data_IF_595024268114
#
_entry.id   IF_595024268114
#
_cell.length_a   1.000
_cell.length_b   1.000
_cell.length_c   1.000
_cell.angle_alpha   90.00
_cell.angle_beta   90.00
_cell.angle_gamma   90.00
#
_symmetry.space_group_name_H-M   'P 1'
#
loop_
_entity.id
_entity.type
_entity.pdbx_description
1 polymer ?
#
# COMPACT_ATOMS: atom_id res chain seq x y z
N UNK A 1 4.73 38.87 -24.11
CA UNK A 1 4.09 39.76 -22.75
C UNK A 1 2.49 38.79 -22.48
N UNK A 2 2.57 37.64 -21.90
CA UNK A 2 1.60 36.81 -21.73
C UNK A 2 1.73 36.95 -19.91
N UNK A 3 0.31 37.83 -19.71
CA UNK A 3 -0.19 37.93 -18.72
C UNK A 3 -1.12 36.92 -18.73
N UNK A 4 -0.52 35.98 -17.73
CA UNK A 4 -2.33 34.91 -17.06
C UNK A 4 -2.38 35.92 -16.04
N UNK A 5 -3.54 36.12 -15.61
CA UNK A 5 -4.31 37.09 -14.86
C UNK A 5 -3.74 36.40 -13.48
N UNK A 6 -3.34 36.60 -11.96
CA UNK A 6 -3.42 35.82 -11.51
C UNK A 6 -4.18 35.30 -10.14
N UNK A 7 -5.42 35.78 -10.76
CA UNK A 7 -6.87 35.35 -10.24
C UNK A 7 -7.13 33.94 -11.00
N UNK A 8 -6.92 33.47 -12.15
CA UNK A 8 -7.38 32.40 -12.85
C UNK A 8 -7.43 31.00 -11.98
N UNK A 9 -5.59 31.32 -11.99
CA UNK A 9 -5.27 29.76 -11.55
C UNK A 9 -5.71 29.46 -10.58
N UNK A 10 -5.76 30.37 -9.13
CA UNK A 10 -6.32 29.86 -7.89
C UNK A 10 -7.85 29.90 -7.78
N UNK A 11 -8.52 30.58 -8.90
CA UNK A 11 -10.15 29.60 -9.23
C UNK A 11 -10.16 28.33 -9.47
N UNK A 12 -9.05 27.93 -10.63
CA UNK A 12 -8.94 26.58 -10.85
C UNK A 12 -8.52 25.50 -9.88
N UNK A 13 -7.54 25.94 -9.47
CA UNK A 13 -6.98 25.55 -8.10
C UNK A 13 -8.34 25.11 -7.20
N UNK A 14 -9.09 26.03 -6.84
CA UNK A 14 -9.93 25.84 -5.80
C UNK A 14 -11.22 25.03 -6.39
N UNK A 15 -11.03 25.18 -7.20
CA UNK A 15 -12.16 24.13 -7.99
C UNK A 15 -11.69 22.61 -8.20
N UNK A 16 -10.79 22.39 -8.47
CA UNK A 16 -9.65 21.03 -8.69
C UNK A 16 -9.79 20.52 -7.20
N UNK A 17 -9.70 21.24 -6.57
CA UNK A 17 -9.71 21.00 -4.56
C UNK A 17 -11.35 20.75 -4.20
N UNK A 18 -12.09 21.26 -4.77
CA UNK A 18 -13.73 20.80 -3.84
C UNK A 18 -14.17 19.74 -4.71
N UNK A 19 -13.79 19.55 -6.60
CA UNK A 19 -14.01 18.53 -7.28
C UNK A 19 -13.51 17.41 -6.16
N UNK A 20 -12.12 17.21 -5.92
CA UNK A 20 -11.41 15.84 -5.36
C UNK A 20 -12.11 15.59 -4.10
N UNK A 21 -12.47 16.19 -3.46
CA UNK A 21 -13.09 16.65 -1.83
C UNK A 21 -14.33 15.87 -1.98
N UNK A 22 -15.23 16.35 -2.71
CA UNK A 22 -16.14 15.53 -3.13
C UNK A 22 -16.33 13.99 -4.25
N UNK A 23 -15.60 13.85 -4.65
CA UNK A 23 -14.73 12.38 -5.10
C UNK A 23 -14.55 11.37 -3.75
N UNK A 24 -13.75 12.00 -2.77
CA UNK A 24 -13.49 11.65 -1.23
C UNK A 24 -14.57 11.12 -0.71
N UNK A 25 -15.46 11.84 -0.37
CA UNK A 25 -16.78 12.08 -0.04
C UNK A 25 -17.78 10.49 -0.52
N UNK A 26 -17.62 10.59 -1.44
CA UNK A 26 -18.45 9.28 -2.71
C UNK A 26 -17.76 7.92 -2.33
N UNK A 27 -16.49 8.11 -2.51
CA UNK A 27 -15.63 6.94 -1.75
C UNK A 27 -15.54 6.76 -0.42
N UNK A 28 -15.70 7.49 0.69
CA UNK A 28 -16.27 7.11 2.03
C UNK A 28 -17.58 6.22 1.95
N UNK A 29 -18.39 6.92 1.44
CA UNK A 29 -19.97 5.81 1.11
C UNK A 29 -19.61 4.56 0.69
N UNK A 30 -19.14 4.61 -0.46
CA UNK A 30 -18.67 3.61 -1.24
C UNK A 30 -18.27 2.18 -0.10
N UNK A 31 -17.32 2.75 0.92
CA UNK A 31 -16.65 1.94 2.04
C UNK A 31 -17.01 1.86 3.30
N UNK A 32 -18.40 2.44 3.18
CA UNK A 32 -19.53 2.27 3.71
C UNK A 32 -20.57 1.19 3.53
N UNK A 33 -20.14 0.71 2.44
CA UNK A 33 -21.26 -0.43 1.69
C UNK A 33 -22.49 0.52 1.37
N UNK A 34 -22.15 1.89 0.62
CA UNK A 34 -23.20 2.61 -0.01
C UNK A 34 -24.48 2.94 0.47
N UNK A 35 -24.55 3.18 1.87
CA UNK A 35 -25.60 3.89 2.13
C UNK A 35 -26.46 4.83 1.45
N UNK A 36 -27.64 4.63 1.18
CA UNK A 36 -28.38 5.30 0.93
C UNK A 36 -28.19 7.16 1.49
N UNK A 37 -28.35 8.26 0.61
CA UNK A 37 -29.03 9.45 1.89
C UNK A 37 -29.80 9.42 2.88
N UNK A 38 -31.33 8.82 2.29
CA UNK A 38 -31.94 8.90 3.25
C UNK A 38 -31.62 7.65 4.47
N UNK A 39 -30.82 6.54 4.53
CA UNK A 39 -30.44 6.29 5.35
C UNK A 39 -29.28 7.27 6.40
N UNK A 40 -28.47 7.27 5.82
CA UNK A 40 -27.75 8.46 5.96
C UNK A 40 -27.87 9.47 7.05
N UNK A 41 -29.09 10.67 6.11
CA UNK A 41 -29.56 11.34 7.08
C UNK A 41 -30.61 10.76 8.17
N UNK A 42 -31.07 9.70 8.13
CA UNK A 42 -32.18 9.12 9.28
C UNK A 42 -31.49 8.64 10.75
N UNK A 43 -29.83 8.28 9.79
CA UNK A 43 -29.03 7.62 11.00
C UNK A 43 -28.17 9.24 12.17
N UNK A 44 -28.22 10.34 11.66
CA UNK A 44 -27.53 11.24 11.92
C UNK A 44 -29.07 12.29 12.80
N UNK A 45 -29.80 12.73 11.88
CA UNK A 45 -31.11 13.30 12.24
C UNK A 45 -30.92 14.64 12.03
N UNK A 46 -29.36 15.22 11.34
CA UNK A 46 -28.96 16.13 11.79
C UNK A 46 -28.98 17.31 10.26
N UNK A 47 -28.55 16.49 9.25
CA UNK A 47 -28.46 16.89 7.48
C UNK A 47 -29.49 16.26 6.99
N UNK A 48 -30.65 16.72 5.87
CA UNK A 48 -31.44 16.48 5.04
C UNK A 48 -30.28 15.43 3.89
N UNK A 49 -31.32 14.18 3.70
CA UNK A 49 -30.76 13.58 2.70
C UNK A 49 -30.22 14.55 0.79
N UNK A 50 -31.23 15.34 0.39
CA UNK A 50 -30.62 16.35 -0.14
C UNK A 50 -29.65 17.12 -0.45
N UNK A 51 -29.39 17.41 0.75
CA UNK A 51 -27.80 18.27 1.10
C UNK A 51 -27.20 17.01 1.23
N UNK A 52 -26.71 16.31 1.82
CA UNK A 52 -25.72 15.10 1.89
C UNK A 52 -25.21 14.84 0.16
N UNK A 53 -26.50 14.33 -0.65
CA UNK A 53 -26.47 14.30 -2.11
C UNK A 53 -25.78 15.33 -2.93
N UNK A 54 -26.15 16.71 -2.61
CA UNK A 54 -25.17 17.81 -2.58
C UNK A 54 -23.64 18.38 -2.32
N UNK A 55 -23.50 17.62 -1.16
CA UNK A 55 -22.19 17.74 -0.55
C UNK A 55 -21.34 16.26 -1.11
N UNK A 56 -21.82 15.72 -2.11
CA UNK A 56 -21.07 14.41 -3.07
C UNK A 56 -21.67 15.11 -4.22
N UNK A 57 -21.57 15.93 -4.44
CA UNK A 57 -21.49 16.38 -6.24
C UNK A 57 -20.66 17.62 -6.89
N UNK A 58 -19.32 17.93 -6.18
CA UNK A 58 -18.04 18.59 -6.29
C UNK A 58 -18.78 20.03 -7.03
N UNK A 59 -20.06 20.37 -6.92
CA UNK A 59 -20.05 21.71 -7.15
C UNK A 59 -19.77 23.25 -6.26
N UNK A 60 -19.64 22.96 -4.83
CA UNK A 60 -19.24 23.55 -3.76
C UNK A 60 -18.79 23.01 -2.57
N UNK A 61 -17.76 23.49 -2.14
CA UNK A 61 -17.48 22.70 -0.83
C UNK A 61 -18.49 22.69 0.03
N UNK A 62 -19.04 21.50 0.61
CA UNK A 62 -20.21 21.02 1.58
C UNK A 62 -19.76 22.28 2.80
N UNK A 63 -20.43 22.80 3.73
CA UNK A 63 -20.20 23.26 5.12
C UNK A 63 -19.32 21.80 6.09
N UNK A 64 -18.71 21.82 7.12
CA UNK A 64 -17.97 21.29 7.94
C UNK A 64 -19.04 20.39 8.70
N UNK A 65 -20.23 21.04 9.38
CA UNK A 65 -21.54 20.03 9.82
C UNK A 65 -21.94 19.30 8.90
N UNK A 66 -22.12 20.13 7.20
CA UNK A 66 -22.69 18.75 6.26
C UNK A 66 -21.41 17.75 6.42
N UNK A 67 -20.24 17.96 6.28
CA UNK A 67 -19.27 16.98 5.84
C UNK A 67 -19.06 15.97 7.49
N UNK A 68 -19.53 16.54 8.54
CA UNK A 68 -19.34 15.79 9.71
C UNK A 68 -20.35 14.53 9.79
N UNK A 69 -21.49 15.07 9.29
CA UNK A 69 -22.57 14.44 9.33
C UNK A 69 -22.51 13.47 8.36
N UNK A 70 -22.00 13.65 7.09
CA UNK A 70 -21.65 12.76 5.71
C UNK A 70 -20.77 11.44 6.10
N UNK A 71 -18.92 11.60 7.11
CA UNK A 71 -18.21 11.00 7.46
C UNK A 71 -18.92 10.58 8.54
N UNK A 72 -19.74 10.93 9.84
CA UNK A 72 -20.29 9.91 10.53
C UNK A 72 -21.33 8.86 10.06
N UNK A 73 -21.99 9.61 9.55
CA UNK A 73 -23.48 8.46 8.50
C UNK A 73 -22.40 7.38 7.82
N UNK A 74 -21.07 7.32 7.49
CA UNK A 74 -20.58 6.39 6.81
C UNK A 74 -19.16 5.90 7.74
N UNK A 75 -19.36 6.05 8.97
CA UNK A 75 -17.94 5.71 9.84
C UNK A 75 -16.77 5.88 9.74
N UNK A 76 -16.65 6.97 9.12
CA UNK A 76 -15.30 7.86 8.77
C UNK A 76 -14.68 8.52 10.07
N UNK A 77 -12.71 8.53 9.77
CA UNK A 77 -12.64 9.42 11.27
C UNK A 77 -12.98 11.12 10.81
N UNK A 78 -13.69 11.35 11.97
CA UNK A 78 -14.32 13.11 11.87
C UNK A 78 -12.81 14.14 11.92
N UNK A 79 -11.41 13.97 12.88
CA UNK A 79 -10.43 14.42 12.87
C UNK A 79 -9.79 14.80 11.27
N UNK A 80 -9.74 13.28 10.87
CA UNK A 80 -8.99 13.26 9.28
C UNK A 80 -9.48 14.15 8.07
N UNK A 81 -10.82 14.00 8.53
CA UNK A 81 -11.95 14.52 7.48
C UNK A 81 -11.87 15.87 8.08
N UNK A 82 -12.18 16.35 8.86
CA UNK A 82 -11.22 17.71 8.72
C UNK A 82 -10.33 18.37 8.34
N UNK A 83 -9.30 18.02 8.45
CA UNK A 83 -8.21 18.63 8.07
C UNK A 83 -8.12 18.38 6.70
N UNK A 84 -8.72 17.34 5.83
CA UNK A 84 -8.94 16.96 4.37
C UNK A 84 -10.07 18.19 3.78
N UNK A 85 -10.94 19.06 4.74
CA UNK A 85 -11.95 19.62 4.50
C UNK A 85 -11.82 21.00 4.73
N UNK A 86 -10.35 21.40 5.67
CA UNK A 86 -9.47 22.37 5.54
C UNK A 86 -8.53 22.59 4.48
N UNK A 87 -7.80 21.87 3.90
CA UNK A 87 -7.27 21.86 3.02
C UNK A 87 -7.70 22.14 1.61
N UNK A 88 -9.18 21.59 1.56
CA UNK A 88 -10.24 22.11 0.64
C UNK A 88 -10.62 23.32 0.24
N UNK A 89 -10.72 23.82 1.32
CA UNK A 89 -11.45 25.18 2.27
C UNK A 89 -9.78 26.07 2.00
N UNK A 90 -8.33 25.85 2.06
CA UNK A 90 -7.22 26.98 1.78
C UNK A 90 -6.79 26.56 0.10
N UNK A 91 -7.18 25.97 -0.36
CA UNK A 91 -6.41 25.66 -1.99
C UNK A 91 -7.05 27.19 -2.67
N UNK A 92 -5.91 27.54 -3.60
CA UNK A 92 -6.15 28.80 -4.70
C UNK A 92 -6.21 30.02 -3.16
N UNK A 93 -5.98 29.66 -2.12
CA UNK A 93 -5.85 30.96 -0.91
C UNK A 93 -4.34 31.36 -1.52
N UNK A 94 -4.36 32.71 -1.63
CA UNK A 94 -2.76 33.18 -1.64
C UNK A 94 -2.35 33.70 -0.13
N UNK A 95 -1.12 33.37 0.26
CA UNK A 95 -0.68 33.83 1.23
C UNK A 95 -0.35 35.07 1.17
N UNK A 96 -1.54 35.46 2.38
CA UNK A 96 -1.34 37.03 3.04
C UNK A 96 -0.29 37.00 4.03
N UNK A 97 1.60 37.89 3.88
CA UNK A 97 2.17 37.68 4.73
C UNK A 97 1.87 37.88 6.07
N UNK A 98 1.97 37.20 7.10
CA UNK A 98 1.61 37.19 8.15
C UNK A 98 2.68 38.89 9.00
N UNK A 99 1.82 39.81 8.81
CA UNK A 99 1.99 40.56 10.26
C UNK A 99 1.04 41.85 10.49
N UNK A 100 0.12 41.70 10.51
CA UNK A 100 -0.32 43.07 11.50
C UNK A 100 -1.59 42.20 12.53
N UNK A 101 -1.56 43.34 13.96
CA UNK A 101 -2.09 43.06 14.79
C UNK A 101 -3.79 42.75 14.71
N UNK A 102 -4.66 42.56 15.59
CA UNK A 102 -5.83 42.56 15.59
C UNK A 102 -6.75 43.70 15.85
N UNK A 103 -7.04 44.32 14.47
CA UNK A 103 -8.40 45.15 15.09
C UNK A 103 -9.48 44.63 15.40
N UNK A 104 -9.99 44.72 16.03
CA UNK A 104 -11.42 44.91 16.83
C UNK A 104 -12.82 45.32 16.12
N UNK A 105 -13.30 45.27 15.29
CA UNK A 105 -14.74 46.02 14.93
C UNK A 105 -15.72 45.37 15.79
N UNK A 106 -17.05 45.47 16.14
CA UNK A 106 -17.71 45.43 17.21
C UNK A 106 -18.76 44.80 16.26
N UNK A 107 -19.50 43.52 16.87
CA UNK A 107 -20.67 43.36 16.86
C UNK A 107 -21.88 43.92 16.63
N UNK A 108 -22.50 44.15 15.51
CA UNK A 108 -24.14 44.39 15.23
C UNK A 108 -25.43 43.99 16.13
N UNK A 109 -26.39 44.58 16.28
CA UNK A 109 -27.60 43.76 17.08
C UNK A 109 -28.41 42.90 16.31
N UNK A 110 -29.38 41.80 16.78
CA UNK A 110 -29.98 41.13 16.85
C UNK A 110 -31.50 42.23 16.63
N UNK A 111 -32.39 42.65 15.27
CA UNK A 111 -33.59 43.22 15.48
C UNK A 111 -34.83 41.97 16.14
N UNK A 112 -35.55 42.05 16.79
CA UNK A 112 -36.45 42.00 17.25
C UNK A 112 -37.55 41.95 16.30
N UNK A 113 -38.97 41.39 16.02
CA UNK A 113 -40.18 41.73 15.44
C UNK A 113 -41.16 40.92 14.48
N UNK A 114 -42.09 40.43 15.06
CA UNK A 114 -43.05 39.94 14.25
C UNK A 114 -43.58 38.66 14.29
N UNK A 115 -44.20 38.15 15.58
CA UNK A 115 -45.60 37.57 15.73
C UNK A 115 -46.66 37.65 14.08
N UNK A 116 -47.07 36.63 13.72
CA UNK A 116 -48.42 36.39 13.17
C UNK A 116 -48.20 34.54 13.15
N UNK A 117 -49.80 34.41 13.76
CA UNK A 117 -50.37 33.14 13.41
C UNK A 117 -51.47 33.17 13.06
N UNK A 118 -52.25 33.13 11.70
CA UNK A 118 -53.18 32.56 11.81
C UNK A 118 -53.61 30.99 11.57
N UNK A 119 -53.87 29.74 11.99
CA UNK A 119 -54.94 29.52 11.86
C UNK A 119 -55.74 28.68 10.83
N UNK A 120 -55.58 27.24 11.34
CA UNK A 120 -56.39 25.64 10.96
C UNK A 120 -56.46 25.40 9.58
N UNK A 121 -56.59 24.42 9.29
CA UNK A 121 -57.36 23.03 8.87
C UNK A 121 -56.97 21.61 8.64
N UNK A 122 -57.26 20.61 10.04
CA UNK A 122 -57.12 19.08 8.97
C UNK A 122 -58.50 18.94 9.13
N UNK A 123 -58.13 17.80 7.87
CA UNK A 123 -58.80 16.42 8.35
C UNK A 123 -58.11 15.08 8.48
N UNK A 124 -57.97 14.51 9.47
CA UNK A 124 -57.44 13.40 9.44
C UNK A 124 -57.86 11.85 8.30
N UNK A 125 -56.82 11.35 8.48
CA UNK A 125 -57.40 9.35 8.74
C UNK A 125 -56.17 9.04 9.42
N UNK A 126 -56.53 8.41 10.22
CA UNK A 126 -55.76 6.93 11.05
C UNK A 126 -55.41 6.24 10.34
N UNK A 127 -54.16 5.87 10.25
CA UNK A 127 -53.97 4.25 10.20
C UNK A 127 -52.15 3.64 11.02
N UNK A 128 -52.32 3.00 11.96
CA UNK A 128 -51.59 2.48 13.26
C UNK A 128 -50.68 2.25 13.07
N UNK A 129 -49.96 2.89 13.75
CA UNK A 129 -48.59 2.12 13.63
C UNK A 129 -47.91 0.66 13.71
N UNK A 130 -47.21 0.31 12.99
CA UNK A 130 -46.37 -1.29 13.40
C UNK A 130 -45.83 -1.24 14.24
N UNK A 131 -45.80 -2.84 15.26
CA UNK A 131 -45.12 -2.40 16.87
C UNK A 131 -44.02 -2.53 16.82
N UNK A 132 -43.60 -1.96 17.98
CA UNK A 132 -41.91 -1.82 18.55
C UNK A 132 -42.06 -3.00 18.80
N UNK A 133 -40.72 -3.86 18.82
CA UNK A 133 -40.46 -5.01 18.82
C UNK A 133 -39.42 -4.90 20.20
N UNK A 134 -39.53 -5.39 21.16
CA UNK A 134 -38.75 -5.02 22.20
C UNK A 134 -37.05 -5.27 21.78
N UNK A 135 -36.05 -4.87 21.64
CA UNK A 135 -34.67 -4.76 22.11
C UNK A 135 -34.89 -5.92 23.11
N UNK A 136 -33.64 -7.25 23.26
CA UNK A 136 -33.02 -7.98 24.27
C UNK A 136 -31.77 -7.51 24.56
N UNK A 137 -31.65 -7.80 26.16
CA UNK A 137 -30.73 -7.27 26.68
C UNK A 137 -28.98 -7.99 26.24
N UNK A 138 -27.83 -7.47 26.61
CA UNK A 138 -26.65 -7.73 26.69
C UNK A 138 -26.34 -8.54 27.69
N UNK A 139 -25.82 -9.58 27.86
CA UNK A 139 -25.42 -10.49 28.79
C UNK A 139 -24.08 -11.11 28.56
N UNK A 140 -23.26 -10.45 29.64
CA UNK A 140 -22.07 -10.79 29.83
C UNK A 140 -21.81 -12.54 30.06
N UNK A 141 -20.92 -13.26 29.71
CA UNK A 141 -20.35 -14.61 30.87
C UNK A 141 -19.81 -15.54 30.26
N UNK A 142 -18.29 -15.13 30.66
CA UNK A 142 -17.54 -15.98 31.04
C UNK A 142 -16.86 -16.96 29.89
N UNK A 143 -15.39 -16.74 29.53
CA UNK A 143 -14.00 -17.41 30.02
C UNK A 143 -14.68 -18.98 30.08
N UNK A 144 -14.02 -19.84 28.82
CA UNK A 144 -13.83 -21.34 29.10
C UNK A 144 -12.96 -21.85 28.61
N UNK A 145 -11.17 -21.91 29.19
CA UNK A 145 -10.58 -22.90 28.49
C UNK A 145 -10.94 -23.90 28.17
N UNK A 146 -10.31 -24.02 27.15
CA UNK A 146 -10.44 -25.84 26.67
C UNK A 146 -8.86 -26.46 26.00
N UNK A 147 -8.34 -27.41 26.65
CA UNK A 147 -7.46 -28.28 26.87
C UNK A 147 -7.64 -28.59 25.04
N UNK A 148 -6.11 -28.69 24.62
CA UNK A 148 -5.65 -30.02 23.39
C UNK A 148 -4.94 -30.74 24.16
N UNK A 149 -5.04 -31.97 23.97
CA UNK A 149 -4.02 -33.13 24.70
C UNK A 149 -2.87 -33.31 23.92
N UNK A 150 -2.33 -33.37 24.89
CA UNK A 150 -0.57 -33.86 24.35
C UNK A 150 -1.07 -35.50 24.27
N UNK A 151 -0.15 -35.94 22.96
CA UNK A 151 0.04 -37.51 22.62
C UNK A 151 1.82 -37.50 22.56
N UNK A 152 2.14 -38.13 23.81
CA UNK A 152 3.20 -38.29 23.57
C UNK A 152 3.28 -39.88 23.35
N UNK A 153 4.15 -40.43 22.24
CA UNK A 153 4.54 -41.86 22.19
C UNK A 153 5.86 -42.26 22.11
N UNK A 154 6.74 -42.95 23.18
CA UNK A 154 8.46 -42.83 23.14
C UNK A 154 8.61 -44.21 22.87
N UNK A 155 9.59 -44.35 22.21
CA UNK A 155 10.76 -45.78 22.46
C UNK A 155 11.37 -46.20 21.52
N UNK A 156 13.11 -46.45 21.16
CA UNK A 156 13.77 -46.13 22.06
C UNK A 156 14.94 -46.73 21.41
N UNK A 157 16.34 -46.31 21.77
CA UNK A 157 17.86 -46.09 21.68
C UNK A 157 17.84 -47.65 20.44
N UNK A 158 19.27 -47.06 20.03
CA UNK A 158 20.44 -47.66 19.50
C UNK A 158 21.59 -47.24 19.22
N UNK A 159 22.56 -47.51 19.93
CA UNK A 159 23.61 -47.21 19.66
C UNK A 159 24.66 -48.31 19.11
N UNK A 160 25.48 -47.67 18.48
CA UNK A 160 27.06 -48.13 18.01
C UNK A 160 28.25 -47.96 18.14
N UNK A 161 29.24 -48.00 18.27
CA UNK A 161 30.15 -47.48 17.90
C UNK A 161 31.13 -48.07 17.39
N UNK A 162 31.56 -47.49 16.52
CA UNK A 162 32.81 -47.71 15.16
C UNK A 162 34.10 -46.80 14.47
N UNK A 163 35.09 -46.53 15.37
CA UNK A 163 36.17 -46.18 14.63
C UNK A 163 36.51 -47.11 14.12
N UNK A 164 36.93 -46.68 12.51
CA UNK A 164 37.70 -47.32 11.99
C UNK A 164 38.71 -46.33 11.16
N UNK A 165 39.68 -46.60 10.80
CA UNK A 165 40.71 -45.82 10.57
C UNK A 165 41.73 -46.69 9.34
N UNK A 166 41.35 -46.43 8.26
CA UNK A 166 42.89 -46.79 7.43
C UNK A 166 42.23 -46.40 6.09
N UNK A 167 43.73 -46.19 5.53
CA UNK A 167 44.71 -45.26 5.02
C UNK A 167 44.41 -43.89 3.89
N UNK A 168 45.53 -43.60 3.83
CA UNK A 168 46.21 -42.75 2.24
C UNK A 168 46.11 -43.19 1.30
N UNK A 169 44.77 -42.96 0.15
CA UNK A 169 45.45 -43.68 -1.51
C UNK A 169 45.33 -42.19 -2.11
N UNK A 170 46.95 -42.40 -3.39
CA UNK A 170 47.04 -41.00 -4.19
C UNK A 170 46.42 -41.63 -4.83
N UNK A 171 45.92 -40.00 -5.78
CA UNK A 171 45.17 -39.77 -6.96
C UNK A 171 44.13 -40.42 -7.66
N UNK A 172 43.67 -39.76 -8.77
CA UNK A 172 43.99 -38.98 -9.81
C UNK A 172 43.14 -37.53 -9.53
N UNK A 173 44.15 -36.41 -9.87
CA UNK A 173 43.62 -35.44 -11.15
C UNK A 173 42.60 -34.74 -11.12
N UNK A 174 42.38 -34.01 -10.79
CA UNK A 174 41.42 -32.69 -11.26
C UNK A 174 39.39 -32.86 -11.28
N UNK A 175 39.32 -32.62 -10.15
CA UNK A 175 37.88 -32.00 -10.38
C UNK A 175 38.13 -31.27 -11.24
N UNK A 176 37.49 -30.57 -12.23
CA UNK A 176 37.05 -29.40 -12.97
C UNK A 176 36.27 -28.19 -12.11
N UNK A 177 37.22 -27.27 -11.39
CA UNK A 177 36.62 -26.19 -11.00
C UNK A 177 35.57 -25.72 -11.61
N UNK A 178 34.41 -26.07 -10.69
CA UNK A 178 33.17 -25.52 -12.31
C UNK A 178 33.00 -23.99 -12.23
N UNK A 179 32.83 -23.56 -13.13
CA UNK A 179 32.93 -22.27 -13.48
C UNK A 179 32.48 -21.60 -12.32
N UNK A 180 32.82 -20.74 -11.94
CA UNK A 180 32.46 -19.83 -11.01
C UNK A 180 30.94 -19.29 -11.11
N UNK A 181 29.59 -19.19 -10.32
CA UNK A 181 28.53 -19.15 -10.51
C UNK A 181 28.67 -17.88 -11.20
N UNK A 182 27.85 -17.50 -11.91
CA UNK A 182 27.87 -16.02 -12.55
C UNK A 182 27.28 -15.24 -11.63
N UNK A 183 27.92 -13.97 -11.74
CA UNK A 183 27.53 -12.79 -10.65
C UNK A 183 25.71 -12.04 -10.64
N UNK A 184 25.20 -12.14 -9.28
CA UNK A 184 23.92 -11.49 -9.67
C UNK A 184 23.68 -10.67 -10.27
N UNK A 185 22.36 -10.38 -10.90
CA UNK A 185 22.00 -9.12 -11.71
C UNK A 185 20.59 -9.16 -12.08
N UNK A 186 20.51 -7.56 -12.50
CA UNK A 186 18.98 -7.40 -13.20
C UNK A 186 18.89 -7.52 -14.54
N UNK A 187 17.47 -8.53 -14.76
CA UNK A 187 17.42 -8.63 -16.09
C UNK A 187 16.61 -7.73 -17.22
N UNK A 188 15.39 -7.64 -16.58
CA UNK A 188 14.22 -6.90 -16.79
C UNK A 188 12.99 -6.80 -16.03
N UNK A 189 12.44 -5.40 -16.35
CA UNK A 189 10.98 -5.15 -15.85
C UNK A 189 10.14 -5.88 -16.80
N UNK A 190 9.72 -7.04 -16.61
CA UNK A 190 8.56 -8.21 -16.96
C UNK A 190 7.55 -8.10 -17.76
N UNK A 191 6.61 -6.96 -16.43
CA UNK A 191 5.37 -6.61 -15.55
C UNK A 191 5.29 -5.56 -15.64
N UNK A 192 3.90 -4.26 -15.37
CA UNK A 192 3.68 -3.51 -14.54
C UNK A 192 2.45 -3.12 -14.84
N UNK A 193 1.93 -2.65 -13.52
CA UNK A 193 0.32 -2.27 -13.61
C UNK A 193 0.27 -0.73 -12.70
N UNK A 194 -0.81 -0.18 -13.17
CA UNK A 194 -0.86 1.23 -12.37
C UNK A 194 -2.68 1.36 -12.64
N UNK A 195 -2.89 1.58 -11.08
CA UNK A 195 -4.34 1.64 -11.16
C UNK A 195 -5.27 2.83 -10.21
N UNK A 196 -6.39 4.20 -10.00
CA UNK A 196 -7.21 4.60 -9.72
C UNK A 196 -8.52 4.10 -9.22
N UNK A 197 -8.70 3.17 -9.09
CA UNK A 197 -9.92 2.39 -9.20
C UNK A 197 -9.93 1.32 -8.08
N UNK A 198 -10.75 1.62 -6.99
CA UNK A 198 -11.20 0.28 -6.06
C UNK A 198 -10.54 -1.10 -6.36
N UNK A 199 -10.06 -2.05 -6.22
CA UNK A 199 -9.83 -3.21 -6.86
C UNK A 199 -9.70 -4.39 -5.83
N UNK A 200 -9.60 -5.60 -6.03
CA UNK A 200 -9.15 -7.18 -4.91
C UNK A 200 -8.17 -7.46 -5.07
N UNK A 201 -7.75 -7.51 -6.70
CA UNK A 201 -6.66 -8.04 -7.77
C UNK A 201 -6.31 -6.76 -8.99
N UNK A 202 -4.54 -7.46 -9.25
CA UNK A 202 -4.25 -6.54 -10.77
C UNK A 202 -3.46 -8.06 -11.38
N UNK A 203 -3.88 -7.57 -12.81
CA UNK A 203 -3.17 -8.77 -13.72
C UNK A 203 -2.21 -8.32 -14.61
N UNK A 204 -1.48 -8.76 -14.59
CA UNK A 204 0.33 -8.30 -15.42
C UNK A 204 0.44 -9.29 -16.36
N UNK A 205 0.11 -8.71 -16.69
CA UNK A 205 0.58 -10.12 -18.38
C UNK A 205 2.03 -9.67 -18.66
N UNK A 206 3.02 -11.00 -19.01
CA UNK A 206 4.31 -10.75 -19.19
C UNK A 206 4.14 -10.40 -20.43
N UNK A 207 5.60 -9.43 -20.43
CA UNK A 207 6.09 -8.74 -21.76
C UNK A 207 7.36 -9.23 -22.27
N UNK A 208 7.79 -9.65 -21.34
CA UNK A 208 9.31 -10.34 -21.02
C UNK A 208 9.63 -11.81 -20.69
N UNK A 209 9.47 -12.62 -21.90
CA UNK A 209 9.63 -13.93 -21.47
C UNK A 209 11.03 -14.63 -20.01
N UNK A 210 10.54 -14.69 -19.32
CA UNK A 210 11.35 -15.12 -17.75
C UNK A 210 12.14 -16.39 -18.40
N UNK A 211 13.46 -16.86 -17.47
CA UNK A 211 14.10 -17.69 -17.78
C UNK A 211 13.86 -18.59 -16.33
N UNK A 212 13.74 -20.29 -16.69
CA UNK A 212 13.86 -21.08 -15.55
C UNK A 212 14.99 -20.68 -14.42
N UNK A 213 14.73 -20.72 -13.25
CA UNK A 213 15.79 -20.97 -12.34
C UNK A 213 15.91 -19.29 -11.74
N UNK A 214 14.82 -18.10 -12.97
CA UNK A 214 15.19 -16.90 -12.34
C UNK A 214 14.51 -16.36 -11.07
N UNK A 215 14.89 -15.01 -10.39
CA UNK A 215 13.86 -14.93 -9.41
C UNK A 215 13.32 -13.72 -9.62
N UNK A 216 11.91 -13.61 -8.96
CA UNK A 216 10.84 -12.82 -9.57
C UNK A 216 10.61 -11.68 -8.20
N UNK A 217 10.54 -10.26 -8.13
CA UNK A 217 10.77 -9.43 -7.16
C UNK A 217 9.37 -8.32 -7.62
N UNK A 218 8.85 -8.19 -6.90
CA UNK A 218 7.29 -7.31 -6.69
C UNK A 218 6.98 -6.85 -6.12
N UNK A 219 7.51 -5.45 -6.42
CA UNK A 219 7.55 -3.96 -5.59
C UNK A 219 5.60 -3.74 -5.87
N UNK A 220 5.13 -3.49 -4.84
CA UNK A 220 3.95 -3.08 -5.18
C UNK A 220 3.69 -1.31 -3.71
N UNK A 221 3.14 -0.56 -4.26
CA UNK A 221 2.47 0.40 -3.50
C UNK A 221 0.74 0.27 -3.48
N UNK A 222 0.46 0.22 -2.23
CA UNK A 222 -1.38 0.12 -2.12
C UNK A 222 -1.63 1.70 -1.31
N UNK A 223 -2.40 2.37 -1.98
CA UNK A 223 -2.61 3.27 -1.28
C UNK A 223 -4.52 2.70 -0.78
N UNK A 224 -5.04 3.86 0.51
CA UNK A 224 -6.46 3.37 1.45
C UNK A 224 -6.66 1.91 0.96
N UNK A 225 -5.94 1.02 1.09
CA UNK A 225 -6.11 -0.27 1.78
C UNK A 225 -5.98 -0.64 2.60
N UNK A 226 -6.92 -1.85 2.81
CA UNK A 226 -7.79 -2.79 3.69
C UNK A 226 -5.99 -3.41 4.15
N UNK A 227 -6.39 -3.56 5.36
CA UNK A 227 -6.11 -4.76 6.59
C UNK A 227 -6.14 -6.15 5.75
N UNK A 228 -5.32 -6.84 5.58
CA UNK A 228 -4.99 -8.42 4.94
C UNK A 228 -3.79 -8.62 4.73
N UNK A 229 -3.59 -10.07 3.99
CA UNK A 229 -3.09 -10.58 3.21
C UNK A 229 -2.77 -10.21 1.77
N UNK A 230 -1.69 -9.85 1.52
CA UNK A 230 -1.32 -9.62 0.02
C UNK A 230 -0.61 -10.76 -0.91
N UNK A 231 -1.22 -10.99 -1.99
CA UNK A 231 -0.60 -12.68 -2.19
C UNK A 231 -0.28 -12.47 -3.68
N UNK A 232 0.66 -13.47 -4.88
CA UNK A 232 0.91 -13.17 -6.00
C UNK A 232 0.99 -14.89 -6.68
N UNK A 233 0.29 -15.04 -7.39
CA UNK A 233 0.02 -16.03 -8.58
C UNK A 233 0.22 -16.05 -9.79
N UNK A 234 1.06 -17.14 -10.09
CA UNK A 234 0.87 -17.05 -11.78
C UNK A 234 0.45 -18.28 -12.55
N UNK A 235 0.20 -18.28 -13.85
CA UNK A 235 -0.14 -18.85 -14.78
C UNK A 235 0.98 -20.49 -14.43
N UNK A 236 2.08 -20.78 -14.10
CA UNK A 236 2.55 -21.64 -14.18
C UNK A 236 2.87 -22.01 -12.80
N UNK A 237 2.37 -21.86 -11.62
CA UNK A 237 2.28 -22.04 -10.42
C UNK A 237 3.57 -21.61 -9.70
N UNK A 238 4.16 -20.66 -10.12
CA UNK A 238 5.11 -20.33 -9.26
C UNK A 238 4.97 -19.56 -7.55
N UNK A 239 5.72 -20.37 -6.53
CA UNK A 239 5.60 -19.48 -5.15
C UNK A 239 5.84 -18.35 -4.76
N UNK A 240 5.31 -17.31 -4.63
CA UNK A 240 5.17 -15.89 -4.56
C UNK A 240 5.24 -16.12 -3.19
N UNK A 241 6.54 -15.03 -2.35
CA UNK A 241 6.45 -15.02 -0.59
C UNK A 241 6.49 -13.55 -0.41
N UNK A 242 6.00 -12.43 0.49
CA UNK A 242 6.52 -11.35 1.24
C UNK A 242 7.83 -11.51 1.66
N UNK A 243 8.73 -10.48 0.97
CA UNK A 243 10.19 -10.31 1.78
C UNK A 243 10.23 -9.20 2.42
N UNK A 244 9.48 -7.87 2.13
CA UNK A 244 9.16 -7.08 3.05
C UNK A 244 7.69 -6.28 2.98
N UNK A 245 7.53 -5.79 4.02
CA UNK A 245 6.02 -5.36 4.29
C UNK A 245 5.35 -4.26 4.87
N UNK A 246 5.83 -2.80 4.56
CA UNK A 246 6.09 -1.97 5.40
C UNK A 246 4.80 -0.94 5.29
N UNK A 247 3.69 -0.33 6.96
CA UNK A 247 2.35 0.22 6.34
C UNK A 247 3.41 1.56 7.01
N UNK A 248 2.43 2.37 6.63
CA UNK A 248 2.56 3.92 6.90
C UNK A 248 2.47 4.60 8.22
N UNK A 249 2.28 3.37 9.03
CA UNK A 249 1.75 4.14 10.69
C UNK A 249 0.42 4.01 10.92
N UNK A 250 -0.77 3.91 9.89
CA UNK A 250 -2.15 3.63 10.04
C UNK A 250 -2.86 4.57 9.22
N UNK A 251 -2.25 4.92 8.26
CA UNK A 251 -3.02 5.97 7.01
C UNK A 251 -3.75 4.99 6.07
N UNK A 252 -3.37 3.42 6.40
CA UNK A 252 -3.97 2.95 5.16
C UNK A 252 -2.99 2.51 3.79
N UNK A 253 -1.95 3.30 4.01
CA UNK A 253 -1.36 2.55 2.83
C UNK A 253 0.29 2.07 3.01
N UNK A 254 0.45 0.92 2.01
CA UNK A 254 1.60 0.08 2.79
C UNK A 254 2.44 -0.13 0.95
N UNK A 255 3.79 -0.25 1.10
CA UNK A 255 4.88 -0.76 0.46
C UNK A 255 5.28 -2.08 1.03
N UNK A 256 5.09 -2.63 -0.41
CA UNK A 256 5.56 -4.41 -0.44
C UNK A 256 6.78 -4.94 -1.09
N UNK A 257 7.72 -5.71 -0.88
CA UNK A 257 8.32 -6.38 -1.90
C UNK A 257 7.72 -8.15 -1.55
N UNK A 258 7.15 -8.59 -2.36
CA UNK A 258 6.74 -10.16 -3.03
C UNK A 258 8.10 -10.76 -3.75
N UNK A 259 8.35 -12.10 -3.41
CA UNK A 259 9.29 -12.65 -4.22
C UNK A 259 8.98 -14.09 -4.77
N UNK A 260 9.69 -14.42 -5.81
CA UNK A 260 9.24 -16.14 -6.54
C UNK A 260 10.80 -16.14 -6.88
N UNK A 261 11.35 -17.27 -5.85
CA UNK A 261 12.76 -18.00 -6.32
C UNK A 261 12.97 -18.90 -7.04
N UNK A 262 13.78 -19.09 -8.16
CA UNK A 262 13.83 -20.26 -8.67
C UNK A 262 12.44 -20.58 -9.57
N UNK A 263 12.01 -20.00 -10.34
CA UNK A 263 11.11 -19.60 -10.88
C UNK A 263 11.02 -20.92 -12.11
N UNK A 264 9.87 -21.64 -12.48
CA UNK A 264 9.35 -21.97 -13.74
C UNK A 264 9.47 -20.63 -14.48
N UNK A 265 9.63 -21.30 -15.72
CA UNK A 265 9.87 -20.00 -17.15
C UNK A 265 8.57 -19.40 -17.12
N UNK A 266 8.21 -18.26 -17.81
CA UNK A 266 7.20 -17.52 -18.04
C UNK A 266 7.63 -17.14 -19.74
N UNK A 267 6.58 -16.79 -20.15
CA UNK A 267 6.34 -15.99 -21.44
C UNK A 267 5.47 -15.07 -21.63
N UNK A 268 5.32 -14.39 -22.91
CA UNK A 268 4.46 -13.84 -23.04
C UNK A 268 3.03 -13.72 -22.74
N UNK A 269 2.49 -15.10 -23.09
CA UNK A 269 1.28 -15.68 -23.07
C UNK A 269 0.92 -16.11 -21.44
N UNK A 270 1.84 -16.08 -20.54
CA UNK A 270 1.24 -16.05 -19.22
C UNK A 270 1.09 -14.78 -18.48
N UNK A 271 0.49 -14.85 -17.06
CA UNK A 271 -0.38 -14.23 -16.51
C UNK A 271 0.27 -13.72 -14.75
N UNK A 272 0.79 -12.74 -14.49
CA UNK A 272 0.72 -12.84 -13.04
C UNK A 272 -0.29 -11.90 -12.72
N UNK A 273 -1.15 -12.52 -11.43
CA UNK A 273 -2.35 -12.15 -10.50
C UNK A 273 -2.05 -11.84 -9.34
N UNK A 274 -1.49 -10.29 -8.84
CA UNK A 274 -1.70 -9.89 -7.44
C UNK A 274 -3.26 -9.94 -6.73
N UNK A 275 -3.18 -10.14 -5.78
CA UNK A 275 -4.20 -10.39 -5.11
C UNK A 275 -4.16 -9.27 -3.87
N UNK A 276 -5.12 -8.68 -3.45
CA UNK A 276 -5.20 -7.54 -1.93
C UNK A 276 -6.57 -7.89 -1.43
N UNK A 277 -7.29 -7.14 -0.21
CA UNK A 277 -8.09 -7.43 0.43
C UNK A 277 -9.02 -6.49 -0.43
N UNK A 278 -8.41 -4.74 -0.28
CA UNK A 278 -9.18 -4.15 -1.41
C UNK A 278 -8.29 -2.73 -1.06
N UNK A 279 -8.13 -2.44 -2.20
CA UNK A 279 -6.87 -0.86 -2.54
C UNK A 279 -7.56 -0.31 -3.24
N UNK A 280 -7.94 1.30 -3.00
CA UNK A 280 -7.95 2.33 -3.59
C UNK A 280 -7.14 2.82 -4.70
N UNK A 281 -5.82 2.71 -4.57
CA UNK A 281 -4.67 2.77 -5.51
C UNK A 281 -3.42 2.05 -5.77
N UNK A 282 -2.84 1.64 -6.57
CA UNK A 282 -2.09 0.73 -6.42
C UNK A 282 -1.10 1.06 -7.84
N UNK A 283 0.55 0.67 -7.66
CA UNK A 283 1.30 0.75 -8.11
C UNK A 283 1.73 -0.85 -8.38
N UNK A 284 2.21 -1.44 -9.15
CA UNK A 284 3.01 -2.72 -9.73
C UNK A 284 3.89 -2.87 -10.25
N UNK A 285 4.70 -3.40 -9.95
CA UNK A 285 5.93 -3.26 -11.02
C UNK A 285 6.56 -5.19 -10.62
N UNK A 286 7.04 -6.17 -11.79
CA UNK A 286 7.50 -7.46 -11.63
C UNK A 286 8.55 -7.43 -12.33
N UNK A 287 9.65 -7.55 -11.87
CA UNK A 287 11.25 -7.54 -12.06
C UNK A 287 12.38 -8.68 -11.71
N UNK A 288 12.61 -9.18 -13.13
CA UNK A 288 13.53 -10.37 -13.24
C UNK A 288 15.29 -10.16 -12.80
N UNK A 289 15.54 -11.05 -11.84
CA UNK A 289 16.57 -10.74 -11.53
C UNK A 289 17.20 -12.31 -11.77
N UNK A 290 18.50 -12.55 -12.23
CA UNK A 290 19.46 -13.76 -12.98
C UNK A 290 20.74 -13.57 -12.12
N UNK A 291 20.53 -15.36 -11.63
CA UNK A 291 21.72 -15.51 -10.67
C UNK A 291 21.76 -15.18 -9.22
N UNK A 292 20.04 -14.81 -8.82
CA UNK A 292 19.60 -14.58 -7.32
C UNK A 292 18.39 -16.20 -6.95
N UNK A 293 19.49 -16.83 -5.73
CA UNK A 293 18.64 -17.68 -4.75
C UNK A 293 17.70 -17.81 -3.90
N UNK A 294 17.83 -16.57 -2.43
CA UNK A 294 16.84 -16.23 -1.92
C UNK A 294 17.63 -15.59 -1.47
N UNK A 295 16.16 -14.74 -0.58
CA UNK A 295 16.16 -13.74 0.53
C UNK A 295 17.09 -13.89 1.26
N UNK A 296 17.54 -12.77 1.67
CA UNK A 296 19.02 -13.09 3.15
C UNK A 296 18.48 -12.11 4.17
N UNK A 297 18.84 -10.94 4.23
CA UNK A 297 18.38 -10.01 4.89
C UNK A 297 17.17 -8.78 4.25
N UNK A 298 16.36 -8.14 5.03
CA UNK A 298 15.76 -7.22 4.65
C UNK A 298 15.33 -5.78 6.00
N UNK A 299 15.15 -4.53 5.62
CA UNK A 299 14.88 -3.75 6.51
C UNK A 299 14.03 -2.62 6.19
N UNK A 300 12.89 -2.58 6.70
CA UNK A 300 11.86 -1.11 6.24
C UNK A 300 11.50 -0.23 7.14
N UNK A 301 11.36 0.61 6.72
CA UNK A 301 10.48 1.97 7.66
C UNK A 301 9.54 2.85 6.52
N UNK A 302 8.72 3.37 7.53
CA UNK A 302 8.10 4.90 7.32
C UNK A 302 8.58 6.18 7.50
N UNK A 303 8.29 7.31 7.06
CA UNK A 303 8.67 8.10 7.40
C UNK A 303 7.59 9.78 6.82
N UNK A 304 7.45 10.63 7.78
CA UNK A 304 6.64 11.95 7.52
C UNK A 304 7.65 12.33 6.27
N UNK A 305 6.46 13.41 5.84
CA UNK A 305 6.78 14.36 4.36
C UNK A 305 7.95 15.35 5.13
N UNK A 306 8.24 15.97 4.24
CA UNK A 306 9.97 16.45 5.07
C UNK A 306 10.86 15.85 5.16
N UNK A 307 11.49 14.69 4.97
CA UNK A 307 12.12 13.66 5.32
C UNK A 307 12.48 12.72 3.59
N UNK A 308 13.85 12.41 3.79
CA UNK A 308 14.62 11.75 2.98
C UNK A 308 13.84 10.11 3.32
N UNK A 309 13.40 9.64 2.10
CA UNK A 309 12.94 8.15 2.14
C UNK A 309 14.43 7.46 3.10
N UNK A 310 14.05 6.64 4.16
CA UNK A 310 15.32 5.16 4.23
C UNK A 310 15.11 4.28 5.16
N UNK A 311 14.98 3.07 4.52
CA UNK A 311 14.34 1.58 4.90
C UNK A 311 15.30 1.85 6.29
N UNK A 312 15.95 2.35 6.89
CA UNK A 312 17.43 1.85 7.80
C UNK A 312 17.63 0.67 7.15
N UNK A 313 19.18 0.27 7.92
CA UNK A 313 20.12 -0.46 7.32
C UNK A 313 19.62 -2.05 7.48
N UNK A 314 19.76 -3.17 6.58
CA UNK A 314 19.27 -4.57 7.18
C UNK A 314 20.49 -4.96 8.36
N UNK A 315 20.00 -5.95 8.59
CA UNK A 315 21.07 -6.63 9.59
C UNK A 315 22.50 -7.41 8.20
N UNK A 316 23.52 -7.24 8.77
CA UNK A 316 24.76 -7.57 7.65
C UNK A 316 24.47 -8.77 7.09
N UNK A 317 24.75 -8.64 5.54
CA UNK A 317 24.62 -10.05 5.03
C UNK A 317 26.02 -10.67 4.95
N UNK A 318 25.45 -12.30 5.09
CA UNK A 318 26.32 -13.69 5.30
C UNK A 318 27.22 -13.42 3.95
N UNK A 319 26.73 -13.42 2.84
CA UNK A 319 28.01 -13.64 1.28
C UNK A 319 28.25 -12.55 1.02
N UNK A 320 29.16 -13.14 -0.05
CA UNK A 320 29.60 -12.31 -1.12
C UNK A 320 29.16 -11.77 -2.46
N UNK A 321 28.83 -10.64 -2.96
CA UNK A 321 28.46 -10.46 -4.30
C UNK A 321 26.78 -11.06 -4.31
N UNK A 322 25.87 -10.02 -3.50
CA UNK A 322 24.21 -9.99 -3.49
C UNK A 322 24.06 -9.42 -4.64
N UNK A 323 22.79 -9.34 -4.65
CA UNK A 323 21.82 -8.03 -5.19
C UNK A 323 21.12 -7.58 -3.96
N UNK A 324 20.95 -6.38 -4.26
CA UNK A 324 19.78 -5.02 -3.36
C UNK A 324 19.01 -5.24 -4.12
N UNK A 325 17.43 -5.45 -3.67
CA UNK A 325 16.69 -4.55 -4.30
C UNK A 325 15.71 -3.98 -3.23
N UNK A 326 15.55 -2.53 -4.20
CA UNK A 326 14.91 -1.30 -3.16
C UNK A 326 13.86 -0.47 -3.47
N UNK A 327 12.50 -0.42 -3.12
CA UNK A 327 11.32 0.44 -3.33
C UNK A 327 11.11 1.50 -2.18
N UNK A 328 10.64 2.39 -2.88
CA UNK A 328 10.14 3.49 -2.21
C UNK A 328 8.41 3.92 -2.23
N UNK A 329 7.76 3.78 -1.83
CA UNK A 329 6.43 4.30 -1.94
C UNK A 329 6.15 5.42 -1.49
N UNK A 330 6.08 6.63 -2.29
CA UNK A 330 6.06 7.73 -2.06
C UNK A 330 4.66 8.28 -2.51
N UNK A 331 3.87 9.34 -1.00
CA UNK A 331 2.41 9.99 -1.40
C UNK A 331 2.92 10.86 -2.02
N UNK A 332 2.91 11.16 -3.19
CA UNK A 332 3.47 12.48 -3.73
C UNK A 332 4.89 12.73 -4.31
N UNK A 333 4.27 14.28 -5.07
CA UNK A 333 5.52 14.68 -5.45
C UNK A 333 6.29 14.27 -6.96
N UNK A 334 7.71 15.12 -6.97
CA UNK A 334 8.16 14.28 -8.17
C UNK A 334 9.18 13.37 -7.86
N UNK A 335 9.50 12.83 -8.96
CA UNK A 335 10.43 11.63 -9.22
C UNK A 335 11.24 11.84 -8.06
N UNK A 336 11.52 10.54 -7.12
CA UNK A 336 12.63 10.75 -6.21
C UNK A 336 13.73 10.42 -6.39
N UNK A 337 14.84 10.98 -6.03
CA UNK A 337 16.13 10.55 -6.19
C UNK A 337 16.94 9.78 -5.50
N UNK A 338 17.23 8.98 -5.74
CA UNK A 338 18.23 7.33 -4.73
C UNK A 338 19.85 8.12 -5.08
N UNK A 339 20.41 7.69 -3.62
CA UNK A 339 21.20 8.16 -3.37
C UNK A 339 22.36 7.16 -3.63
N UNK A 340 23.64 7.30 -3.57
CA UNK A 340 24.68 7.01 -4.66
C UNK A 340 24.52 5.47 -4.31
N UNK A 341 24.57 4.63 -5.22
CA UNK A 341 25.08 3.08 -5.52
C UNK A 341 23.65 2.46 -6.17
N UNK A 342 22.55 2.92 -6.17
CA UNK A 342 21.28 2.64 -6.71
C UNK A 342 21.89 3.01 -8.34
N UNK A 343 21.35 1.71 -8.91
CA UNK A 343 20.48 1.77 -10.64
C UNK A 343 19.07 2.21 -10.30
N UNK A 344 18.67 3.20 -10.82
CA UNK A 344 17.03 3.70 -10.50
C UNK A 344 16.27 3.04 -11.83
N UNK A 345 15.50 2.52 -11.52
CA UNK A 345 14.68 2.08 -12.70
C UNK A 345 13.05 2.61 -12.94
N UNK A 346 12.53 2.43 -14.03
CA UNK A 346 11.16 3.51 -14.33
C UNK A 346 10.08 3.47 -13.51
N UNK A 347 9.77 4.98 -12.32
CA UNK A 347 9.14 4.88 -11.65
C UNK A 347 7.61 4.57 -11.80
N UNK A 348 6.82 4.15 -11.30
CA UNK A 348 5.30 4.01 -11.33
C UNK A 348 4.89 5.58 -10.77
N UNK A 349 4.03 5.84 -11.56
CA UNK A 349 3.24 7.16 -10.89
C UNK A 349 1.88 6.81 -11.21
N UNK A 350 0.78 7.62 -10.24
CA UNK A 350 -0.78 7.65 -9.98
C UNK A 350 -1.02 8.44 -8.81
N UNK A 351 -2.08 10.01 -9.58
CA UNK A 351 -2.38 10.83 -8.48
C UNK A 351 -1.19 11.32 -8.00
N UNK A 352 0.03 11.38 -8.26
CA UNK A 352 0.74 11.74 -7.41
C UNK A 352 1.90 11.17 -6.65
N UNK A 353 1.41 9.79 -6.02
CA UNK A 353 1.92 9.07 -5.93
C UNK A 353 2.78 7.73 -6.76
N UNK A 354 3.70 7.57 -6.22
CA UNK A 354 4.90 6.85 -6.97
C UNK A 354 5.24 5.74 -6.01
N UNK A 355 5.41 4.54 -6.97
CA UNK A 355 6.76 3.76 -6.56
C UNK A 355 7.77 3.59 -7.63
N UNK A 356 8.84 4.14 -6.47
CA UNK A 356 10.17 4.00 -7.08
C UNK A 356 10.83 2.79 -6.82
N UNK A 357 11.61 2.34 -7.63
CA UNK A 357 12.52 1.09 -7.46
C UNK A 357 14.12 1.27 -7.64
N UNK A 358 14.71 0.69 -7.12
CA UNK A 358 16.41 0.42 -7.93
C UNK A 358 16.73 -0.63 -7.54
N UNK A 359 18.00 -0.98 -7.93
CA UNK A 359 18.52 -2.35 -7.46
C UNK A 359 20.14 -1.65 -7.35
N UNK A 360 20.98 -2.29 -6.21
CA UNK A 360 22.49 -2.36 -5.86
C UNK A 360 23.63 -3.70 -6.37
N UNK A 361 24.14 -3.65 -7.01
CA UNK A 361 25.26 -5.16 -6.85
C UNK A 361 26.24 -5.27 -6.14
N UNK A 362 26.67 -5.62 -5.22
CA UNK A 362 27.05 -5.45 -4.15
C UNK A 362 28.27 -6.25 -3.90
N UNK A 363 29.45 -6.02 -4.29
CA UNK A 363 30.85 -6.94 -3.80
C UNK A 363 31.19 -7.95 -2.66
N UNK A 364 30.36 -7.04 -1.60
CA UNK A 364 31.07 -7.85 -0.43
C UNK A 364 29.85 -7.84 0.95
N UNK A 365 29.81 -8.22 1.52
CA UNK A 365 28.77 -8.49 2.72
C UNK A 365 28.83 -7.34 3.20
N UNK A 366 27.41 -6.69 3.99
CA UNK A 366 27.45 -5.57 4.51
C UNK A 366 25.88 -5.27 4.83
N UNK A 367 26.33 -3.82 5.50
CA UNK A 367 24.43 -3.11 5.69
C UNK A 367 23.81 -2.32 4.47
N UNK A 368 22.58 -2.98 4.26
CA UNK A 368 21.80 -1.70 3.02
C UNK A 368 20.93 -0.97 3.09
N UNK A 369 20.76 -0.17 2.97
CA UNK A 369 19.51 1.02 2.81
C UNK A 369 18.71 0.96 1.70
N UNK A 370 17.19 1.58 1.40
CA UNK A 370 17.04 1.79 0.26
C UNK A 370 16.99 3.35 0.95
N UNK A 371 17.81 4.44 0.56
CA UNK A 371 17.70 5.45 1.03
C UNK A 371 17.38 6.47 -0.44
N UNK A 372 17.55 7.68 0.05
CA UNK A 372 17.28 8.60 -1.23
C UNK A 372 16.61 10.40 -0.78
N UNK A 373 16.23 11.26 -1.42
CA UNK A 373 15.23 12.00 -1.19
C UNK A 373 14.35 12.31 -1.67
N UNK A 374 12.71 12.42 -0.69
CA UNK A 374 11.58 12.54 -1.53
C UNK A 374 11.02 14.13 -0.50
N UNK A 375 9.82 14.30 -0.34
CA UNK A 375 9.31 15.79 -0.05
C UNK A 375 8.16 15.40 0.25
N UNK A 376 7.43 14.40 0.42
CA UNK A 376 6.29 13.62 1.18
C UNK A 376 6.49 12.69 2.03
N UNK A 377 5.18 12.13 2.65
CA UNK A 377 5.35 10.62 3.06
C UNK A 377 5.58 9.49 2.37
N UNK A 378 6.54 8.58 2.93
CA UNK A 378 6.94 7.68 2.46
C UNK A 378 7.21 6.55 3.30
N UNK A 379 6.95 5.43 2.23
CA UNK A 379 7.46 3.49 3.12
C UNK A 379 8.29 3.30 2.22
N UNK A 380 9.71 3.18 2.53
CA UNK A 380 10.99 2.33 1.73
C UNK A 380 11.16 0.46 2.42
N UNK A 381 11.45 -0.08 1.20
CA UNK A 381 12.59 -1.15 1.63
C UNK A 381 13.15 -1.63 1.43
N UNK A 382 14.27 -2.22 1.26
CA UNK A 382 15.70 -3.02 0.76
C UNK A 382 15.73 -4.25 1.22
N UNK A 383 15.62 -5.11 0.35
CA UNK A 383 15.55 -6.70 0.64
C UNK A 383 17.14 -7.30 -0.45
N UNK A 384 18.14 -7.60 0.51
CA UNK A 384 19.24 -8.43 0.24
C UNK A 384 19.19 -10.10 0.15
N UNK A 385 19.91 -10.21 -1.03
CA UNK A 385 19.63 -11.39 -1.67
C UNK A 385 21.01 -12.09 -2.36
N UNK A 386 20.84 -13.07 -1.55
CA UNK A 386 21.94 -13.79 -1.79
C UNK A 386 22.40 -15.09 -3.57
N UNK A 387 23.18 -15.03 -3.91
CA UNK A 387 23.60 -15.67 -5.06
C UNK A 387 22.88 -16.97 -4.91
N UNK A 388 22.76 -17.21 -6.25
CA UNK A 388 22.33 -18.60 -6.46
C UNK A 388 23.53 -19.80 -6.05
N UNK A 389 23.26 -21.23 -5.36
CA UNK A 389 24.42 -21.76 -5.60
C UNK A 389 24.81 -22.78 -6.69
N UNK A 390 26.09 -23.32 -6.80
CA UNK A 390 26.22 -23.55 -8.30
C UNK A 390 25.90 -24.67 -8.14
N UNK A 391 24.88 -25.23 -9.16
CA UNK A 391 24.10 -26.09 -9.43
C UNK A 391 24.11 -27.80 -8.71
N UNK A 392 23.14 -28.22 -8.46
CA UNK A 392 22.44 -29.66 -7.96
C UNK A 392 21.22 -29.75 -9.00
N UNK A 393 21.32 -29.14 -10.34
CA UNK A 393 19.89 -29.48 -11.41
C UNK A 393 20.69 -28.73 -12.97
N UNK A 394 21.88 -29.70 -13.21
CA UNK A 394 22.10 -30.09 -14.68
C UNK A 394 21.78 -31.37 -14.44
N UNK A 395 20.57 -31.92 -14.23
CA UNK A 395 20.53 -33.92 -14.37
C UNK A 395 21.37 -34.03 -15.67
N UNK A 396 22.13 -34.94 -15.89
CA UNK A 396 22.68 -36.01 -16.65
C UNK A 396 21.67 -36.35 -17.62
N UNK A 397 20.96 -35.64 -18.50
CA UNK A 397 19.90 -37.30 -19.33
C UNK A 397 21.01 -37.92 -19.46
N UNK A 398 21.03 -39.15 -19.45
CA UNK A 398 21.52 -40.02 -19.85
C UNK A 398 20.53 -40.86 -21.03
N UNK A 399 21.12 -40.35 -22.53
CA UNK A 399 20.89 -41.18 -23.53
C UNK A 399 21.05 -42.69 -23.47
N UNK A 400 19.72 -43.17 -22.97
CA UNK A 400 19.83 -44.76 -23.31
C UNK A 400 18.71 -45.20 -24.50
#
# INVERSE_FOLDING_TARGET
MDTTEPGTGAVAERRAAVAEFAAALRQLRLRAGQPSFRAMAGATGAISHTTLHEAASGTRLPSWPTTRSYVQACGGSEPEWHERWLAAAQAGAVPEPADLPPTTVPAVPAADGGSDEPGRDEPGQDEPAPPLHPRKPARALRRRRLLVLTHALALAAGAAIGAGAVPAGHGPTGAAAGEPPAAPGYVARIASATGAVYATSTKLPVTHPVAAGDTLVVPVMLTNTHDGTVSATDSRGNTYTTAADQPDGGAGDRTLILTAVAVKALTTSDTITLSYPSTGEQHVAVDELANVGAVDQHAAATGGAGTGFDSGPTPPTATRSELVFAVAGVQGGAAVAWSDGFTALPTLFVSQDQLATGYETVGAPGSYAAAGTCDHQWMAAAVAFAPARAGNGKGLVKSS
#
